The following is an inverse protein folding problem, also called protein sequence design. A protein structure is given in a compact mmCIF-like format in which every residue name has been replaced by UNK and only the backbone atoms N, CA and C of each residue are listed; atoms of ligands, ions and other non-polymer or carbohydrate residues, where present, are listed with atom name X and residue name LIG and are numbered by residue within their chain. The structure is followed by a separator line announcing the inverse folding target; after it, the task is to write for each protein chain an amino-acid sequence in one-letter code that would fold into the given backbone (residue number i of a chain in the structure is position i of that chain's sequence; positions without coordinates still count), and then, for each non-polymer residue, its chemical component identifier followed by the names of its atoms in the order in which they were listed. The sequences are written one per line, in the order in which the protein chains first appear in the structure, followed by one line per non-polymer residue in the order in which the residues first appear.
data_IF_924446808094
#
_entry.id   IF_924446808094
#
_cell.length_a   1.000
_cell.length_b   1.000
_cell.length_c   1.000
_cell.angle_alpha   90.00
_cell.angle_beta   90.00
_cell.angle_gamma   90.00
#
_symmetry.space_group_name_H-M   'P 1'
#
loop_
_entity.id
_entity.type
_entity.pdbx_description
1 polymer ?
#
# COMPACT_ATOMS: atom_id res chain seq x y z
N UNK A 1 12.47 17.93 -28.35
CA UNK A 1 11.78 18.10 -27.44
C UNK A 1 12.26 18.69 -26.11
N UNK A 2 11.62 20.10 -25.92
CA UNK A 2 11.91 20.50 -24.09
C UNK A 2 10.99 20.41 -23.24
N UNK A 3 11.59 19.79 -22.05
CA UNK A 3 11.11 19.68 -20.94
C UNK A 3 10.63 20.78 -20.50
N UNK A 4 8.93 20.93 -20.20
CA UNK A 4 7.94 22.03 -19.73
C UNK A 4 8.12 22.25 -18.36
N UNK A 5 8.42 21.40 -17.50
CA UNK A 5 8.63 21.62 -15.55
C UNK A 5 9.11 20.30 -15.13
N UNK A 6 9.49 20.47 -13.60
CA UNK A 6 10.31 19.49 -13.24
C UNK A 6 9.40 19.35 -11.43
N UNK A 7 8.93 18.27 -11.57
CA UNK A 7 8.31 17.62 -10.22
C UNK A 7 9.44 17.35 -9.02
N UNK A 8 9.39 18.06 -8.06
CA UNK A 8 10.18 18.53 -7.14
C UNK A 8 9.38 18.50 -5.70
N UNK A 9 10.12 17.65 -4.68
CA UNK A 9 10.05 17.30 -3.35
C UNK A 9 9.93 15.56 -2.42
N UNK A 10 10.16 15.19 -3.37
CA UNK A 10 10.84 13.69 -2.71
C UNK A 10 12.60 13.66 -2.37
N UNK A 11 12.63 13.51 -1.60
CA UNK A 11 14.11 13.37 -0.69
C UNK A 11 14.63 11.94 -1.02
N UNK A 12 14.24 11.25 -1.75
CA UNK A 12 15.06 9.88 -2.21
C UNK A 12 14.55 9.92 -3.55
N UNK A 13 15.03 8.68 -4.12
CA UNK A 13 15.14 8.42 -5.61
C UNK A 13 13.45 8.04 -5.82
N UNK A 14 12.78 8.54 -7.13
CA UNK A 14 11.94 8.61 -7.60
C UNK A 14 11.49 7.11 -8.10
N UNK A 15 10.69 6.11 -7.54
CA UNK A 15 11.05 4.57 -8.41
C UNK A 15 9.86 3.74 -9.01
N UNK A 16 8.85 4.87 -8.97
CA UNK A 16 7.98 4.09 -9.63
C UNK A 16 6.99 5.46 -9.72
N UNK A 17 5.97 5.50 -10.88
CA UNK A 17 5.22 6.66 -11.16
C UNK A 17 4.12 6.11 -12.28
N UNK A 18 2.44 6.67 -11.34
CA UNK A 18 1.31 6.21 -12.42
C UNK A 18 0.66 7.75 -12.61
N UNK A 19 -0.53 7.77 -13.44
CA UNK A 19 -1.08 8.84 -14.03
C UNK A 19 -2.45 8.61 -13.87
N UNK A 20 -3.10 9.50 -13.11
CA UNK A 20 -4.75 9.60 -12.87
C UNK A 20 -5.58 10.54 -13.50
N UNK A 21 -6.77 10.27 -13.27
CA UNK A 21 -7.48 11.85 -13.70
C UNK A 21 -8.11 12.19 -12.36
N UNK A 22 -8.38 13.66 -11.46
CA UNK A 22 -8.72 14.02 -10.58
C UNK A 22 -10.53 13.90 -11.01
N UNK A 23 -11.28 13.90 -10.33
CA UNK A 23 -12.78 14.12 -10.12
C UNK A 23 -13.02 15.59 -11.49
N UNK A 24 -12.10 16.12 -10.78
CA UNK A 24 -12.20 17.50 -11.74
C UNK A 24 -11.56 17.57 -12.99
N UNK A 25 -11.28 16.34 -13.18
CA UNK A 25 -10.86 16.17 -14.66
C UNK A 25 -8.88 16.68 -14.94
N UNK A 26 -8.55 16.87 -13.98
CA UNK A 26 -7.04 17.24 -13.76
C UNK A 26 -6.28 16.14 -13.96
N UNK A 27 -5.47 16.39 -14.76
CA UNK A 27 -4.25 15.02 -14.38
C UNK A 27 -3.14 14.99 -13.47
N UNK A 28 -3.21 13.92 -12.79
CA UNK A 28 -2.54 13.90 -11.51
C UNK A 28 -1.55 13.08 -11.62
N UNK A 29 -0.28 12.99 -11.05
CA UNK A 29 1.06 12.38 -11.39
C UNK A 29 1.05 11.98 -10.22
N UNK A 30 1.08 10.81 -9.69
CA UNK A 30 1.21 9.77 -8.50
C UNK A 30 2.43 9.21 -8.63
N UNK A 31 3.48 9.24 -7.69
CA UNK A 31 4.55 8.80 -7.55
C UNK A 31 5.10 8.23 -6.17
N UNK A 32 6.12 6.90 -6.62
CA UNK A 32 6.47 6.41 -5.19
C UNK A 32 8.12 6.54 -5.56
N UNK A 33 8.13 6.47 -3.66
CA UNK A 33 9.72 6.66 -3.84
C UNK A 33 10.77 6.30 -2.85
N UNK A 34 11.85 6.33 -2.59
CA UNK A 34 12.77 5.48 -1.52
C UNK A 34 12.93 6.14 -0.24
N UNK A 35 12.36 7.42 -0.30
CA UNK A 35 11.52 8.12 1.17
C UNK A 35 10.17 7.89 1.47
N UNK A 36 10.09 6.18 1.43
CA UNK A 36 8.72 5.70 1.90
C UNK A 36 7.52 6.69 1.69
N UNK A 37 7.17 7.31 0.75
CA UNK A 37 6.40 8.23 0.44
C UNK A 37 5.74 8.32 -0.58
N UNK A 38 4.17 7.89 -0.74
CA UNK A 38 3.74 7.82 -1.92
C UNK A 38 3.18 9.69 -2.16
N UNK A 39 3.62 10.62 -3.36
CA UNK A 39 2.98 11.61 -3.28
C UNK A 39 2.17 12.08 -4.67
N UNK A 40 1.07 12.95 -4.57
CA UNK A 40 0.52 13.04 -5.54
C UNK A 40 0.78 14.69 -6.38
N UNK A 41 1.12 15.19 -7.39
CA UNK A 41 0.95 16.48 -8.29
C UNK A 41 0.23 16.51 -9.02
N UNK A 42 -0.36 17.68 -8.95
CA UNK A 42 -1.24 18.21 -10.31
C UNK A 42 -0.90 19.03 -10.84
N UNK A 43 -0.70 18.52 -12.05
CA UNK A 43 -0.07 18.79 -13.36
C UNK A 43 -1.43 19.63 -14.34
N UNK A 44 -2.03 20.75 -14.59
CA UNK A 44 -2.51 21.10 -15.37
C UNK A 44 -1.86 21.65 -16.69
N UNK A 45 -2.57 21.94 -17.95
CA UNK A 45 -1.82 22.67 -19.08
C UNK A 45 -1.43 23.69 -18.64
N UNK A 46 -0.28 23.94 -19.27
CA UNK A 46 0.78 25.10 -18.93
C UNK A 46 1.76 25.42 -17.42
N UNK A 47 1.35 24.44 -16.65
CA UNK A 47 2.21 24.51 -15.76
C UNK A 47 3.63 24.30 -16.23
N UNK A 48 4.02 25.57 -15.97
CA UNK A 48 5.74 25.73 -16.38
C UNK A 48 6.66 25.54 -14.92
N UNK A 49 7.64 25.15 -15.23
CA UNK A 49 8.60 25.16 -13.80
C UNK A 49 9.13 23.98 -12.57
N UNK A 50 8.81 24.59 -11.57
CA UNK A 50 9.08 23.59 -10.52
C UNK A 50 8.06 23.24 -10.22
N UNK A 51 7.17 22.30 -9.68
CA UNK A 51 5.87 21.74 -9.31
C UNK A 51 5.96 21.33 -7.76
N UNK A 52 5.62 21.68 -7.00
CA UNK A 52 5.81 20.94 -5.38
C UNK A 52 4.36 19.60 -5.36
N UNK A 53 4.66 18.85 -4.64
CA UNK A 53 3.73 17.61 -4.46
C UNK A 53 2.42 18.58 -3.83
N UNK A 54 0.95 18.35 -4.49
CA UNK A 54 -0.48 19.04 -3.86
C UNK A 54 -1.01 18.18 -2.65
N UNK A 55 -0.06 16.73 -2.85
CA UNK A 55 -0.37 16.05 -1.62
C UNK A 55 0.27 14.96 -1.42
N UNK A 56 0.51 14.36 -0.03
CA UNK A 56 1.46 13.68 0.80
C UNK A 56 0.62 12.35 1.06
N UNK A 57 0.83 11.31 0.94
CA UNK A 57 -0.24 9.97 1.34
C UNK A 57 0.42 9.67 2.73
N UNK A 58 -0.20 9.42 3.96
CA UNK A 58 0.17 9.29 5.26
C UNK A 58 -0.81 8.45 5.90
N UNK A 59 -0.71 7.37 6.56
CA UNK A 59 1.09 7.29 7.09
C UNK A 59 1.93 6.62 5.92
N UNK A 60 3.46 6.85 5.96
CA UNK A 60 4.40 6.64 5.27
C UNK A 60 4.03 4.88 4.77
N UNK A 61 5.03 4.31 4.10
CA UNK A 61 5.45 3.09 4.43
C UNK A 61 6.84 2.79 5.15
N UNK A 62 7.17 1.36 5.51
CA UNK A 62 8.14 1.50 6.18
C UNK A 62 9.66 1.57 5.75
N UNK A 63 9.62 1.13 4.18
CA UNK A 63 10.77 1.06 3.21
C UNK A 63 10.12 1.75 1.95
N UNK A 64 10.73 2.02 1.31
CA UNK A 64 10.87 2.60 -0.18
C UNK A 64 9.74 1.65 -1.26
N UNK A 65 9.03 2.67 -1.68
CA UNK A 65 7.61 1.77 -2.68
C UNK A 65 8.51 1.74 -3.67
N UNK A 66 7.72 0.61 -4.48
CA UNK A 66 8.51 -0.22 -5.50
C UNK A 66 7.73 0.01 -6.60
N UNK A 67 6.50 -0.11 -6.27
CA UNK A 67 5.03 -0.38 -7.36
C UNK A 67 3.68 1.06 -6.71
N UNK A 68 3.41 1.59 -7.65
CA UNK A 68 1.44 1.80 -8.08
C UNK A 68 1.14 1.37 -9.19
N UNK A 69 -0.12 1.52 -8.40
CA UNK A 69 -1.57 0.96 -9.44
C UNK A 69 -2.44 1.23 -9.30
N UNK A 70 -3.12 2.14 -10.07
CA UNK A 70 -4.91 2.99 -10.14
C UNK A 70 -5.51 2.01 -10.71
N UNK A 71 -7.46 1.79 -9.74
CA UNK A 71 -8.11 0.89 -10.38
C UNK A 71 -9.08 1.80 -9.69
N UNK A 72 -9.67 2.74 -10.88
CA UNK A 72 -10.83 3.91 -10.81
C UNK A 72 -10.43 4.60 -9.74
N UNK A 73 -11.04 5.17 -8.62
CA UNK A 73 -10.70 6.41 -7.59
C UNK A 73 -9.73 5.20 -6.48
N UNK A 74 -9.35 4.11 -6.99
CA UNK A 74 -8.74 3.74 -5.52
C UNK A 74 -6.79 3.58 -6.19
N UNK A 75 -5.84 4.29 -4.89
CA UNK A 75 -4.87 3.57 -5.32
C UNK A 75 -4.15 2.31 -4.45
N UNK A 76 -3.00 1.72 -5.43
CA UNK A 76 -2.45 0.85 -4.23
C UNK A 76 -0.88 1.13 -4.25
N UNK A 77 -0.50 1.07 -3.52
CA UNK A 77 1.37 1.51 -3.33
C UNK A 77 1.93 -0.15 -2.80
N UNK A 78 2.98 -0.58 -3.59
CA UNK A 78 4.06 -1.67 -2.69
C UNK A 78 4.77 -1.06 -2.61
N UNK A 79 5.72 -1.83 -1.18
CA UNK A 79 6.95 -0.77 -0.64
C UNK A 79 7.82 -2.16 0.05
N UNK A 80 8.99 -2.48 -0.17
CA UNK A 80 9.91 -3.49 0.06
C UNK A 80 9.74 -3.84 1.59
N UNK A 81 9.07 -3.02 2.28
CA UNK A 81 8.48 -3.00 3.71
C UNK A 81 7.15 -4.71 3.79
N UNK A 82 6.97 -5.46 2.42
CA UNK A 82 6.30 -5.79 2.51
C UNK A 82 5.06 -5.77 2.78
N UNK A 83 4.87 -4.81 2.18
CA UNK A 83 3.04 -4.02 2.75
C UNK A 83 2.43 -3.45 1.19
N UNK A 84 1.67 -3.96 1.52
CA UNK A 84 0.46 -3.24 0.29
C UNK A 84 -0.25 -1.63 1.55
N UNK A 85 -0.62 -1.06 0.66
CA UNK A 85 -1.41 0.23 0.85
C UNK A 85 -2.29 0.41 0.10
N UNK A 86 -3.79 0.49 0.13
CA UNK A 86 -4.80 1.13 -0.09
C UNK A 86 -5.43 2.29 -0.07
N UNK A 87 -5.39 2.83 -1.04
CA UNK A 87 -6.06 4.53 -0.84
C UNK A 87 -6.88 5.19 -1.77
N UNK A 88 -7.76 6.32 -1.03
CA UNK A 88 -8.77 6.25 -1.64
C UNK A 88 -8.24 7.82 -2.32
N UNK A 89 -7.88 7.85 -3.89
CA UNK A 89 -7.48 9.17 -4.59
C UNK A 89 -8.60 10.02 -4.40
N UNK A 90 -10.00 9.87 -4.07
CA UNK A 90 -10.85 10.92 -3.62
C UNK A 90 -10.82 12.03 -2.34
N UNK A 91 -10.40 11.02 -1.66
CA UNK A 91 -10.89 11.57 -0.12
C UNK A 91 -9.01 12.01 0.42
N UNK A 92 -8.13 11.12 -0.77
CA UNK A 92 -6.46 11.22 0.02
C UNK A 92 -6.22 10.74 1.25
N UNK A 93 -6.73 9.70 1.87
CA UNK A 93 -6.85 9.56 3.02
C UNK A 93 -6.28 7.45 2.51
N UNK A 94 -5.84 6.92 3.56
CA UNK A 94 -5.78 5.57 3.83
C UNK A 94 -7.12 4.81 4.18
N UNK A 95 -7.89 4.10 2.68
CA UNK A 95 -8.72 3.27 3.19
C UNK A 95 -8.02 1.96 3.68
N UNK A 96 -7.47 1.20 3.83
CA UNK A 96 -6.70 -0.52 4.13
C UNK A 96 -4.99 -0.48 4.24
N UNK A 97 -5.23 -1.01 5.14
CA UNK A 97 -3.40 -1.96 5.05
C UNK A 97 -3.56 -3.35 4.45
N UNK A 98 -3.42 -3.43 3.88
CA UNK A 98 -2.97 -5.10 3.74
C UNK A 98 -2.01 -5.59 4.41
N UNK A 99 -2.08 -6.33 5.72
CA UNK A 99 -1.13 -6.58 5.60
C UNK A 99 -1.02 -8.13 5.70
N UNK A 100 0.00 -8.88 5.33
CA UNK A 100 0.37 -10.24 4.62
C UNK A 100 0.43 -10.95 5.95
N UNK A 101 1.17 -10.44 6.88
CA UNK A 101 1.16 -10.75 8.53
C UNK A 101 -0.06 -11.09 8.98
N UNK A 102 -1.10 -10.80 8.74
CA UNK A 102 -2.52 -10.75 9.67
C UNK A 102 -2.85 -11.76 8.86
N UNK A 103 -2.98 -11.91 7.71
CA UNK A 103 -3.47 -13.18 7.10
C UNK A 103 -2.27 -14.38 7.61
N UNK A 104 -1.06 -14.37 7.47
CA UNK A 104 -0.23 -15.01 7.96
C UNK A 104 -0.29 -15.74 9.10
N UNK A 105 -0.56 -14.35 10.43
CA UNK A 105 -0.95 -15.15 11.83
C UNK A 105 -2.46 -16.33 11.56
N UNK A 106 -3.14 -15.56 10.82
CA UNK A 106 -4.69 -16.33 10.98
C UNK A 106 -4.43 -17.59 10.54
N UNK A 107 -3.57 -17.85 9.27
CA UNK A 107 -3.69 -19.23 9.21
C UNK A 107 -2.64 -20.21 10.12
N UNK A 108 -1.53 -19.32 10.71
CA UNK A 108 -0.57 -20.08 11.87
C UNK A 108 -1.83 -20.25 13.37
N UNK A 109 -2.70 -19.09 13.65
CA UNK A 109 -4.02 -19.32 14.71
C UNK A 109 -4.47 -20.59 14.41
N UNK A 110 -4.98 -20.58 13.05
CA UNK A 110 -6.24 -21.91 12.38
C UNK A 110 -4.85 -23.51 12.67
N UNK A 111 -4.13 -23.17 11.64
CA UNK A 111 -2.77 -24.54 12.16
C UNK A 111 -2.59 -24.69 13.49
N UNK A 112 -2.58 -23.55 14.74
CA UNK A 112 -2.06 -24.02 15.81
C UNK A 112 -3.92 -24.53 16.33
N UNK A 113 -5.00 -24.19 15.94
CA UNK A 113 -6.14 -24.90 16.77
C UNK A 113 -6.55 -26.15 15.94
N UNK A 114 -5.96 -25.84 14.70
CA UNK A 114 -6.16 -27.70 14.62
C UNK A 114 -5.47 -28.76 15.37
N UNK A 115 -3.81 -28.22 15.16
CA UNK A 115 -3.11 -28.68 16.18
C UNK A 115 -3.68 -28.90 17.57
N UNK A 116 -4.29 -28.16 18.11
CA UNK A 116 -5.02 -28.38 19.41
C UNK A 116 -6.16 -29.15 19.36
N UNK A 117 -6.66 -29.10 18.65
CA UNK A 117 -8.11 -29.99 18.35
C UNK A 117 -7.59 -31.61 17.81
N UNK A 118 -6.74 -31.93 17.45
CA UNK A 118 -5.96 -32.96 16.89
C UNK A 118 -4.93 -33.26 18.47
N UNK A 119 -4.35 -33.07 19.17
CA UNK A 119 -3.78 -32.99 20.46
C UNK A 119 -5.54 -33.05 21.32
N UNK A 120 -6.07 -32.95 21.42
CA UNK A 120 -7.46 -32.77 22.31
C UNK A 120 -8.43 -34.35 21.71
N UNK A 121 -8.25 -34.67 20.59
CA UNK A 121 -8.60 -35.89 19.74
C UNK A 121 -7.98 -36.84 20.43
N UNK A 122 -6.49 -36.95 20.25
CA UNK A 122 -5.30 -37.98 20.94
C UNK A 122 -5.98 -38.16 22.62
N UNK A 123 -6.30 -37.01 23.32
CA UNK A 123 -6.18 -37.14 24.48
C UNK A 123 -7.74 -37.84 24.49
N UNK A 124 -8.83 -37.91 23.89
CA UNK A 124 -9.56 -38.79 23.88
C UNK A 124 -9.67 -39.89 23.71
N UNK A 125 -9.14 -40.11 22.96
CA UNK A 125 -8.59 -41.63 22.56
C UNK A 125 -7.79 -42.73 23.59
N UNK A 126 -7.14 -41.80 24.26
CA UNK A 126 -6.38 -42.63 25.21
C UNK A 126 -6.77 -42.45 27.05
N UNK A 127 -8.47 -42.52 27.09
CA UNK A 127 -8.97 -42.76 28.03
C UNK A 127 -9.34 -44.21 28.22
N UNK A 128 -8.36 -45.25 29.28
CA UNK A 128 -9.12 -46.35 29.24
C UNK A 128 -9.66 -46.58 30.01
N UNK A 129 -11.00 -47.29 29.38
CA UNK A 129 -12.55 -47.68 30.28
C UNK A 129 -11.94 -47.90 31.29
N UNK A 130 -12.64 -47.20 32.46
CA UNK A 130 -12.78 -47.96 33.33
C UNK A 130 -13.60 -49.20 33.76
N UNK A 131 -12.91 -50.37 34.29
CA UNK A 131 -13.65 -51.44 35.10
C UNK A 131 -13.09 -51.82 36.46
#
# INVERSE_FOLDING_TARGET
MTALGKLTGHIGSVMCLTVGQSVLGRDQVVTGSKDHYVKVFDVAEGMLGNVGPAHNFEPPHYDGIECLAIQGDVLFSASRDNGIKKWDLEQQELTQVEREREREREREREREREREVVRRCVCVCLSPVLL
#
